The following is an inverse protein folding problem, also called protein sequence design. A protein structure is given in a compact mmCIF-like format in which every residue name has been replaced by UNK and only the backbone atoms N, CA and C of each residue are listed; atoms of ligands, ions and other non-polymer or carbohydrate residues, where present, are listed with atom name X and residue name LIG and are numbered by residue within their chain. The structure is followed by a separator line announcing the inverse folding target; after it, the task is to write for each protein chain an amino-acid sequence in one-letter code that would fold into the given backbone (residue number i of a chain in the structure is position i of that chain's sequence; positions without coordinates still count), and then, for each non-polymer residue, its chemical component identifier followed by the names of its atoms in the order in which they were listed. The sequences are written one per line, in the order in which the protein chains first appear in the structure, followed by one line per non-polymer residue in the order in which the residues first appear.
data_IF_113603386666
#
_entry.id   IF_113603386666
#
_cell.length_a   1.000
_cell.length_b   1.000
_cell.length_c   1.000
_cell.angle_alpha   90.00
_cell.angle_beta   90.00
_cell.angle_gamma   90.00
#
_symmetry.space_group_name_H-M   'P 1'
#
loop_
_entity.id
_entity.type
_entity.pdbx_description
1 polymer ?
#
# COMPACT_ATOMS: atom_id res chain seq x y z
N UNK A 1 0.40 20.35 11.11
CA UNK A 1 -0.88 19.27 11.95
C UNK A 1 -0.76 20.01 13.16
N UNK A 2 -2.09 20.54 13.42
CA UNK A 2 -1.90 20.64 15.02
C UNK A 2 -2.27 19.38 16.04
N UNK A 3 -1.71 19.26 16.80
CA UNK A 3 -1.81 18.29 17.41
C UNK A 3 -2.76 17.96 18.68
N UNK A 4 -3.81 17.41 18.17
CA UNK A 4 -4.67 17.27 19.09
C UNK A 4 -4.21 16.04 20.20
N UNK A 5 -4.28 17.03 21.13
CA UNK A 5 -3.70 16.07 22.46
C UNK A 5 -4.44 14.56 23.38
N UNK A 6 -5.83 14.89 22.93
CA UNK A 6 -6.51 13.81 23.19
C UNK A 6 -6.35 12.64 21.94
N UNK A 7 -5.47 12.31 21.27
CA UNK A 7 -5.07 11.73 20.64
C UNK A 7 -3.57 11.10 20.54
N UNK A 8 -3.06 11.47 21.46
CA UNK A 8 -1.84 10.71 21.81
C UNK A 8 -1.82 9.41 22.72
N UNK A 9 -0.96 8.59 21.58
CA UNK A 9 -1.19 7.36 22.31
C UNK A 9 -2.26 6.17 21.82
N UNK A 10 -2.99 6.89 20.81
CA UNK A 10 -3.74 6.28 19.95
C UNK A 10 -3.37 5.51 18.75
N UNK A 11 -4.18 4.50 18.49
CA UNK A 11 -3.71 3.56 17.49
C UNK A 11 -4.57 3.79 16.23
N UNK A 12 -4.17 3.48 15.14
CA UNK A 12 -4.72 3.53 14.04
C UNK A 12 -3.90 2.35 12.78
N UNK A 13 -4.72 1.94 11.95
CA UNK A 13 -4.28 0.96 10.83
C UNK A 13 -4.12 2.07 9.53
N UNK A 14 -2.80 1.60 8.67
CA UNK A 14 -2.23 2.60 7.82
C UNK A 14 -1.69 1.76 7.22
N UNK A 15 -1.30 1.98 6.02
CA UNK A 15 0.25 1.45 5.15
C UNK A 15 1.21 1.78 5.49
N UNK A 16 2.17 0.64 5.20
CA UNK A 16 3.66 1.09 5.70
C UNK A 16 4.49 2.24 5.47
N UNK A 17 4.69 2.96 6.38
CA UNK A 17 5.35 4.45 6.24
C UNK A 17 6.40 4.50 5.45
N UNK A 18 7.25 3.48 5.60
CA UNK A 18 8.80 3.62 4.97
C UNK A 18 8.87 3.68 3.78
N UNK A 19 8.04 2.74 2.88
CA UNK A 19 7.77 2.77 1.23
C UNK A 19 7.35 3.49 0.42
N UNK A 20 6.63 4.82 1.46
CA UNK A 20 5.84 6.07 1.28
C UNK A 20 7.39 7.27 1.24
N UNK A 21 8.11 7.06 1.87
CA UNK A 21 9.35 7.89 2.42
C UNK A 21 10.26 7.73 1.11
N UNK A 22 10.48 6.83 0.66
CA UNK A 22 11.14 6.52 -0.44
C UNK A 22 10.85 6.42 -1.65
N UNK A 23 8.92 6.25 -1.72
CA UNK A 23 8.83 7.02 -2.73
C UNK A 23 8.45 8.67 -2.87
N UNK A 24 8.50 9.38 -2.07
CA UNK A 24 8.07 10.75 -1.81
C UNK A 24 9.56 10.94 -2.30
N UNK A 25 10.66 10.79 -1.60
CA UNK A 25 11.70 11.31 -1.96
C UNK A 25 12.39 10.81 -3.19
N UNK A 26 11.74 10.15 -4.08
CA UNK A 26 11.69 9.92 -5.54
C UNK A 26 11.30 10.68 -6.11
N UNK A 27 10.11 11.17 -6.26
CA UNK A 27 8.98 11.91 -6.15
C UNK A 27 9.70 13.40 -6.84
N UNK A 28 9.84 13.75 -5.35
CA UNK A 28 11.11 15.17 -5.01
C UNK A 28 12.28 15.51 -6.07
N UNK A 29 12.89 14.55 -5.96
CA UNK A 29 14.14 14.49 -7.05
C UNK A 29 13.65 14.76 -8.18
N UNK A 30 12.59 13.96 -9.04
CA UNK A 30 12.06 14.29 -10.11
C UNK A 30 11.17 15.38 -10.44
N UNK A 31 10.83 16.07 -9.59
CA UNK A 31 9.01 16.90 -9.76
C UNK A 31 9.46 17.90 -9.33
N UNK A 32 10.66 18.48 -8.67
CA UNK A 32 10.98 19.20 -7.47
C UNK A 32 9.66 19.66 -6.68
N UNK A 33 8.80 18.75 -6.18
CA UNK A 33 7.47 18.86 -5.20
C UNK A 33 7.08 17.45 -4.40
N UNK A 34 6.45 18.02 -3.36
CA UNK A 34 5.81 17.09 -2.77
C UNK A 34 4.71 16.04 -3.28
N UNK A 35 4.73 14.77 -3.12
CA UNK A 35 3.73 13.90 -3.61
C UNK A 35 2.41 14.39 -3.26
N UNK A 36 1.07 13.84 -4.08
CA UNK A 36 0.07 14.01 -3.03
C UNK A 36 -0.10 12.81 -2.55
N UNK A 37 -0.61 12.52 -1.05
CA UNK A 37 -0.43 11.18 -0.59
C UNK A 37 -1.15 10.12 -1.35
N UNK A 38 -2.53 10.48 -2.13
CA UNK A 38 -3.08 9.53 -2.71
C UNK A 38 -2.34 9.30 -4.55
N UNK A 39 -0.99 9.91 -4.57
CA UNK A 39 -0.56 9.54 -6.05
C UNK A 39 0.63 8.13 -5.59
N UNK A 40 0.57 7.53 -4.61
CA UNK A 40 0.66 5.82 -4.53
C UNK A 40 -0.16 5.42 -5.25
N UNK A 41 -1.42 5.34 -5.27
CA UNK A 41 -2.19 4.74 -5.94
C UNK A 41 -2.68 4.28 -7.45
N UNK A 42 -2.40 5.96 -7.99
CA UNK A 42 -1.43 5.91 -9.36
C UNK A 42 -0.55 4.78 -9.77
N UNK A 43 0.99 5.26 -8.76
CA UNK A 43 1.76 4.35 -9.23
C UNK A 43 1.69 2.65 -8.99
N UNK A 44 0.94 2.44 -8.05
CA UNK A 44 1.06 1.21 -7.85
C UNK A 44 0.28 0.54 -8.58
N UNK A 45 -1.27 1.04 -9.34
CA UNK A 45 -1.84 0.98 -10.01
C UNK A 45 -1.06 1.25 -11.87
N UNK A 46 -0.22 1.63 -12.27
CA UNK A 46 0.32 1.50 -13.65
C UNK A 46 1.80 0.53 -13.60
N UNK A 47 2.36 0.58 -12.04
CA UNK A 47 3.20 -1.09 -11.62
C UNK A 47 2.90 -2.36 -11.95
N UNK A 48 1.42 -2.69 -11.17
CA UNK A 48 0.30 -3.60 -11.77
C UNK A 48 0.40 -4.12 -13.54
N UNK A 49 0.15 -3.20 -13.76
CA UNK A 49 -0.30 -3.25 -15.48
C UNK A 49 0.89 -3.33 -16.02
N UNK A 50 2.12 -2.81 -15.78
CA UNK A 50 3.29 -2.97 -16.17
C UNK A 50 3.31 -4.57 -15.54
N UNK A 51 3.54 -5.00 -14.13
CA UNK A 51 3.73 -6.39 -14.16
C UNK A 51 3.32 -7.51 -14.77
N UNK A 52 1.59 -7.14 -14.44
CA UNK A 52 0.73 -7.88 -15.99
C UNK A 52 1.20 -8.28 -17.21
N UNK A 53 1.45 -6.84 -17.84
CA UNK A 53 1.69 -7.20 -19.40
C UNK A 53 2.65 -8.13 -19.47
N UNK A 54 3.65 -8.65 -18.53
CA UNK A 54 5.12 -9.10 -19.13
C UNK A 54 4.31 -10.95 -18.86
N UNK A 55 2.77 -10.91 -18.96
CA UNK A 55 2.20 -12.30 -18.69
C UNK A 55 1.38 -12.58 -20.05
N UNK A 56 1.22 -14.41 -20.10
CA UNK A 56 0.58 -13.90 -21.64
C UNK A 56 -0.58 -13.65 -22.41
N UNK A 57 -0.28 -13.08 -23.86
CA UNK A 57 -1.45 -12.07 -24.39
C UNK A 57 -2.95 -12.80 -24.07
N UNK A 58 -3.30 -13.49 -23.61
CA UNK A 58 -4.75 -13.82 -23.53
C UNK A 58 -4.83 -13.84 -22.09
N UNK A 59 -4.33 -13.92 -21.26
CA UNK A 59 -4.48 -13.83 -19.77
C UNK A 59 -3.41 -12.99 -18.97
N UNK A 60 -3.44 -11.35 -19.33
CA UNK A 60 -2.84 -10.91 -18.68
C UNK A 60 -3.33 -9.85 -17.94
N UNK A 61 -4.93 -9.31 -18.04
CA UNK A 61 -5.19 -8.63 -17.48
C UNK A 61 -6.88 -9.28 -17.10
N UNK A 62 -7.09 -10.79 -17.20
CA UNK A 62 -8.11 -11.36 -16.93
C UNK A 62 -8.59 -11.42 -15.22
N UNK A 63 -9.93 -11.59 -14.95
CA UNK A 63 -10.30 -11.63 -13.36
C UNK A 63 -9.25 -12.56 -12.62
N UNK A 64 -8.91 -14.00 -13.14
CA UNK A 64 -8.23 -14.47 -12.70
C UNK A 64 -6.78 -14.24 -12.35
N UNK A 65 -6.36 -13.67 -13.41
CA UNK A 65 -4.90 -12.55 -12.69
C UNK A 65 -4.76 -11.80 -11.72
N UNK A 66 -6.25 -11.12 -11.97
CA UNK A 66 -6.22 -9.34 -11.16
C UNK A 66 -6.11 -10.17 -9.85
N UNK A 67 -7.37 -10.85 -9.45
CA UNK A 67 -7.95 -11.67 -8.03
C UNK A 67 -7.03 -12.58 -7.90
N UNK A 68 -5.94 -12.97 -7.84
CA UNK A 68 -4.51 -13.57 -7.59
C UNK A 68 -5.29 -13.59 -5.71
N UNK A 69 -4.71 -14.48 -5.09
CA UNK A 69 -5.32 -14.77 -3.60
C UNK A 69 -3.55 -14.50 -2.84
N UNK A 70 -2.65 -14.34 -3.70
CA UNK A 70 -1.28 -14.12 -2.84
C UNK A 70 -1.46 -12.44 -3.23
N UNK A 71 -1.85 -11.65 -4.02
CA UNK A 71 -2.15 -10.42 -4.39
C UNK A 71 -0.59 -9.79 -4.79
N UNK A 72 -0.53 -8.36 -4.38
CA UNK A 72 0.77 -7.84 -5.21
C UNK A 72 1.31 -6.78 -4.46
N UNK A 73 2.31 -6.81 -4.27
CA UNK A 73 3.51 -5.38 -3.20
C UNK A 73 3.31 -4.56 -4.39
N UNK A 74 3.28 -3.57 -3.58
CA UNK A 74 2.85 -1.90 -4.13
C UNK A 74 3.89 -0.95 -2.96
N UNK A 75 4.04 0.44 -3.11
CA UNK A 75 4.71 1.24 -2.25
C UNK A 75 3.83 1.31 -1.39
N UNK A 76 2.50 1.11 -1.21
CA UNK A 76 1.94 1.15 -0.07
C UNK A 76 1.00 0.13 0.60
N UNK A 77 2.38 -1.27 0.19
CA UNK A 77 2.29 -2.44 0.89
C UNK A 77 2.06 -3.49 -0.15
N UNK A 78 1.26 -4.70 0.42
CA UNK A 78 0.63 -6.06 0.22
C UNK A 78 -1.11 -5.32 0.03
N UNK A 79 -1.36 -5.77 -1.15
CA UNK A 79 -2.57 -5.54 -1.58
C UNK A 79 -3.49 -6.79 -2.72
N UNK A 80 -4.96 -7.28 -2.62
CA UNK A 80 -5.34 -7.77 -3.63
C UNK A 80 -6.73 -7.51 -3.83
N UNK A 81 -7.12 -8.08 -5.34
CA UNK A 81 -8.45 -7.71 -5.22
C UNK A 81 -9.21 -9.18 -5.12
N UNK A 82 -10.56 -8.95 -4.81
CA UNK A 82 -11.35 -9.59 -4.61
C UNK A 82 -12.31 -9.89 -5.79
N UNK A 83 -13.44 -10.97 -6.33
CA UNK A 83 -14.48 -10.95 -7.70
C UNK A 83 -15.23 -10.19 -7.39
N UNK A 84 -15.65 -9.12 -6.59
CA UNK A 84 -16.51 -8.19 -6.33
C UNK A 84 -15.69 -6.73 -6.82
N UNK A 85 -14.69 -6.42 -7.17
CA UNK A 85 -13.98 -5.39 -7.26
C UNK A 85 -13.67 -4.77 -5.86
N UNK A 86 -13.49 -5.23 -4.58
CA UNK A 86 -13.23 -4.92 -3.85
C UNK A 86 -11.76 -4.96 -3.20
N UNK A 87 -10.78 -4.24 -2.73
CA UNK A 87 -9.52 -4.46 -2.71
C UNK A 87 -9.18 -4.73 -0.77
N UNK A 88 -8.95 -5.41 -0.52
CA UNK A 88 -8.23 -5.56 0.72
C UNK A 88 -6.26 -5.97 0.93
N UNK A 89 -6.04 -5.25 1.70
CA UNK A 89 -4.84 -4.34 2.27
C UNK A 89 -4.00 -4.64 3.44
N UNK A 90 -2.41 -5.45 3.45
CA UNK A 90 -1.83 -5.27 4.46
C UNK A 90 -1.49 -3.72 5.04
N UNK A 91 -2.30 -3.82 6.53
CA UNK A 91 -1.96 -2.67 6.94
C UNK A 91 -0.71 -2.69 8.23
N UNK A 92 0.17 -1.69 8.68
CA UNK A 92 0.50 -1.74 9.75
C UNK A 92 -0.61 -0.73 10.84
N UNK A 93 -0.07 -1.15 12.17
CA UNK A 93 -0.80 -0.40 13.19
C UNK A 93 0.41 1.04 13.55
N UNK A 94 -0.08 2.27 13.73
CA UNK A 94 0.70 2.77 13.84
C UNK A 94 0.04 3.64 15.30
N UNK A 95 0.90 4.12 16.03
CA UNK A 95 0.41 4.94 17.43
C UNK A 95 1.30 6.21 17.36
N UNK A 96 0.27 6.97 17.45
CA UNK A 96 0.71 8.64 17.73
C UNK A 96 1.71 8.99 18.46
N UNK A 97 2.40 9.57 18.28
CA UNK A 97 3.79 9.41 19.18
C UNK A 97 3.88 11.53 19.29
N UNK A 98 4.52 12.01 19.91
CA UNK A 98 4.50 13.73 20.22
C UNK A 98 5.56 13.97 18.89
N UNK A 99 6.42 13.25 18.23
CA UNK A 99 7.30 13.62 16.90
C UNK A 99 6.85 12.84 15.45
N UNK A 100 5.58 11.96 15.90
CA UNK A 100 5.30 11.95 14.41
C UNK A 100 3.97 10.52 14.65
N UNK A 101 4.45 9.54 14.62
CA UNK A 101 4.35 8.00 14.67
C UNK A 101 4.87 7.27 14.78
N UNK A 102 4.79 5.91 15.50
CA UNK A 102 5.81 4.47 15.75
C UNK A 102 4.83 3.31 15.42
N UNK A 103 5.39 2.29 14.50
CA UNK A 103 4.78 1.12 14.09
C UNK A 103 4.81 0.39 15.56
N UNK A 104 3.66 -0.04 15.82
CA UNK A 104 3.83 -0.81 16.93
C UNK A 104 3.32 -2.29 16.53
N UNK A 105 2.41 -2.36 14.69
CA UNK A 105 2.68 -3.63 14.82
C UNK A 105 2.45 -4.25 13.09
N UNK A 106 4.12 -4.17 12.49
CA UNK A 106 4.08 -4.10 11.06
C UNK A 106 3.30 -4.77 10.16
N UNK A 107 3.09 -4.16 9.17
CA UNK A 107 2.22 -4.27 7.72
C UNK A 107 2.79 -6.12 7.28
N UNK A 108 1.94 -6.91 6.89
CA UNK A 108 2.08 -8.28 6.84
C UNK A 108 2.61 -8.24 5.37
N UNK A 109 3.58 -9.01 5.04
CA UNK A 109 4.47 -9.35 3.66
C UNK A 109 3.97 -10.52 2.95
N UNK A 110 2.92 -11.07 3.38
CA UNK A 110 2.24 -12.07 2.54
C UNK A 110 0.04 -12.04 3.23
N UNK A 111 -0.28 -12.55 2.50
CA UNK A 111 -1.90 -12.83 2.99
C UNK A 111 -1.67 -14.22 3.54
N UNK A 112 -2.53 -14.34 5.03
CA UNK A 112 -2.96 -15.94 5.21
C UNK A 112 -3.36 -16.48 4.07
N UNK A 113 -2.76 -17.93 3.73
CA UNK A 113 -3.77 -18.89 2.10
C UNK A 113 -4.95 -18.98 3.15
N UNK A 114 -5.79 -18.66 2.43
CA UNK A 114 -7.41 -19.34 2.43
C UNK A 114 -7.36 -21.07 2.45
N UNK A 115 -6.37 -21.13 3.92
CA UNK A 115 -6.18 -22.50 4.41
C UNK A 115 -7.23 -22.80 5.73
N UNK A 116 -8.35 -23.42 5.52
CA UNK A 116 -8.80 -24.07 6.91
C UNK A 116 -8.63 -25.23 6.74
#
# INVERSE_FOLDING_TARGET
MQREPGLSNGWFAAPPPAAFRDFAAHYRRTYNANPPRIATLSYDAISLMALLSDGRPYDRFTDRTLTDPNGFSGVDGLFRFHDDGSAERGLAVLQVAPSGFTVVDPAPKTFPSAGF
#
